data_IF_861049020757
#
_entry.id   IF_861049020757
#
_cell.length_a   1.000
_cell.length_b   1.000
_cell.length_c   1.000
_cell.angle_alpha   90.00
_cell.angle_beta   90.00
_cell.angle_gamma   90.00
#
_symmetry.space_group_name_H-M   'P 1'
#
loop_
_entity.id
_entity.type
_entity.pdbx_description
1 polymer ?
#
# COMPACT_ATOMS: atom_id res chain seq x y z
N UNK A 1 -18.58 -13.08 -5.45
CA UNK A 1 -16.44 -13.97 -5.16
C UNK A 1 -16.10 -13.22 -4.41
N UNK A 2 -14.65 -13.18 -3.81
CA UNK A 2 -14.11 -12.95 -2.80
C UNK A 2 -13.09 -12.05 -2.98
N UNK A 3 -13.24 -10.46 -2.56
CA UNK A 3 -12.52 -9.48 -2.69
C UNK A 3 -11.68 -9.30 -1.95
N UNK A 4 -10.08 -8.82 -2.02
CA UNK A 4 -9.57 -8.30 -0.97
C UNK A 4 -9.03 -6.85 -1.55
N UNK A 5 -10.08 -6.26 -0.39
CA UNK A 5 -9.48 -4.56 -0.77
C UNK A 5 -7.88 -4.45 0.14
N UNK A 6 -7.20 -3.82 -0.58
CA UNK A 6 -5.93 -3.32 0.15
C UNK A 6 -5.60 -1.79 0.23
N UNK A 7 -5.35 -1.26 1.56
CA UNK A 7 -5.13 0.65 1.33
C UNK A 7 -4.40 0.46 2.78
N UNK A 8 -3.13 1.23 2.72
CA UNK A 8 -2.09 1.56 4.24
C UNK A 8 -3.69 1.78 5.53
N UNK A 9 -4.46 2.68 5.40
CA UNK A 9 -5.11 3.00 6.18
C UNK A 9 -6.84 2.42 6.00
N UNK A 10 -7.01 1.85 6.97
CA UNK A 10 -8.71 1.18 6.92
C UNK A 10 -9.70 1.80 8.42
N UNK A 11 -8.97 2.83 8.25
CA UNK A 11 -10.21 4.18 9.05
C UNK A 11 -10.25 5.45 8.02
N UNK A 12 -11.33 6.47 8.49
CA UNK A 12 -11.50 7.58 7.87
C UNK A 12 -10.24 8.67 7.53
N UNK A 13 -8.98 8.28 7.45
CA UNK A 13 -8.14 9.01 7.82
C UNK A 13 -7.75 9.95 6.17
N UNK A 14 -8.30 9.93 5.25
CA UNK A 14 -8.25 10.41 4.30
C UNK A 14 -9.20 10.01 3.07
N UNK A 15 -9.34 10.51 1.81
CA UNK A 15 -10.11 10.28 1.16
C UNK A 15 -9.84 9.05 0.10
N UNK A 16 -8.84 8.88 0.30
CA UNK A 16 -8.25 7.13 -0.43
C UNK A 16 -8.77 6.21 0.21
N UNK A 17 -8.84 5.94 2.28
CA UNK A 17 -8.97 5.78 2.84
C UNK A 17 -10.48 5.07 2.88
N UNK A 18 -11.31 6.67 2.83
CA UNK A 18 -12.74 6.59 2.98
C UNK A 18 -13.48 5.77 1.35
N UNK A 19 -12.63 6.22 0.68
CA UNK A 19 -12.93 5.62 -0.56
C UNK A 19 -13.13 4.30 -1.01
N UNK A 20 -12.17 3.86 -0.17
CA UNK A 20 -11.50 2.25 -0.29
C UNK A 20 -12.45 1.39 0.20
N UNK A 21 -13.02 1.97 1.94
CA UNK A 21 -14.16 1.67 2.84
C UNK A 21 -15.81 1.61 1.65
N UNK A 22 -15.70 2.42 1.13
CA UNK A 22 -17.27 2.79 0.96
C UNK A 22 -17.04 1.86 -0.45
N UNK A 23 -16.20 1.73 -0.91
CA UNK A 23 -16.25 0.78 -2.26
C UNK A 23 -16.29 -1.04 -1.53
N UNK A 24 -15.59 -1.08 -0.32
CA UNK A 24 -16.21 -2.65 0.19
C UNK A 24 -17.38 -2.48 0.43
N UNK A 25 -18.34 -1.55 1.42
CA UNK A 25 -19.59 -1.55 1.64
C UNK A 25 -20.87 -1.69 0.19
N UNK A 26 -20.12 -1.15 -0.73
CA UNK A 26 -21.22 -1.19 -2.16
C UNK A 26 -20.53 -2.82 -2.71
N UNK A 27 -19.60 -3.17 -2.44
CA UNK A 27 -18.93 -4.82 -3.17
C UNK A 27 -19.80 -5.88 -1.64
N UNK A 28 -19.86 -5.66 -0.51
CA UNK A 28 -20.32 -6.37 0.00
C UNK A 28 -22.48 -6.53 -0.23
N UNK A 29 -22.71 -5.23 -0.47
CA UNK A 29 -24.19 -4.58 -0.82
C UNK A 29 -24.92 -5.57 -2.24
N UNK A 30 -23.50 -5.53 -3.10
CA UNK A 30 -23.82 -6.63 -4.21
C UNK A 30 -23.89 -7.75 -4.13
N UNK A 31 -23.14 -8.48 -3.23
CA UNK A 31 -23.18 -9.70 -2.60
C UNK A 31 -21.73 -10.28 -2.73
N UNK A 32 -21.33 -9.51 -2.75
CA UNK A 32 -19.60 -10.60 -2.34
C UNK A 32 -19.31 -10.18 -1.38
N UNK A 33 -17.91 -11.62 -0.97
CA UNK A 33 -17.75 -11.13 0.07
C UNK A 33 -16.15 -10.56 0.39
N UNK A 34 -16.00 -9.42 1.48
CA UNK A 34 -14.99 -8.63 1.15
C UNK A 34 -14.13 -9.12 2.43
N UNK A 35 -13.13 -8.58 1.93
CA UNK A 35 -11.42 -8.78 3.02
C UNK A 35 -10.92 -7.41 3.28
N UNK A 36 -10.75 -7.05 3.84
CA UNK A 36 -9.47 -5.58 3.88
C UNK A 36 -8.09 -6.30 4.79
N UNK A 37 -7.23 -5.12 4.04
CA UNK A 37 -5.95 -5.99 4.69
C UNK A 37 -5.22 -4.01 4.40
N UNK A 38 -4.28 -4.15 5.36
CA UNK A 38 -3.69 -2.92 5.44
C UNK A 38 -2.49 -2.84 6.95
N UNK A 39 -2.55 -1.39 7.40
CA UNK A 39 -1.64 -1.43 8.49
C UNK A 39 -2.81 -1.38 9.86
N UNK A 40 -1.87 -2.48 11.04
CA UNK A 40 -2.65 -1.77 12.28
C UNK A 40 -2.69 -0.62 12.50
N UNK A 41 -3.61 0.04 13.11
CA UNK A 41 -3.99 0.62 13.97
C UNK A 41 -4.80 0.62 14.88
N UNK A 42 -5.13 1.29 16.40
CA UNK A 42 -6.15 1.69 17.48
C UNK A 42 -7.43 2.08 16.73
N UNK A 43 -7.36 2.91 15.73
CA UNK A 43 -8.01 3.59 15.08
C UNK A 43 -9.00 2.48 13.68
N UNK A 44 -8.87 1.07 13.63
CA UNK A 44 -9.29 0.23 12.79
C UNK A 44 -10.34 -0.36 13.33
N UNK A 45 -11.49 -0.15 13.07
CA UNK A 45 -13.14 -1.10 13.90
C UNK A 45 -12.38 -2.35 12.98
N UNK A 46 -12.72 -3.58 14.23
CA UNK A 46 -12.37 -5.11 14.26
C UNK A 46 -12.88 -5.55 12.53
N UNK A 47 -11.65 -5.89 11.90
CA UNK A 47 -11.43 -6.35 10.93
C UNK A 47 -11.20 -8.04 10.77
N UNK A 48 -11.56 -9.16 10.28
CA UNK A 48 -11.34 -10.23 9.86
C UNK A 48 -10.17 -10.39 9.66
N UNK A 49 -9.39 -11.14 10.03
CA UNK A 49 -7.86 -11.30 9.89
C UNK A 49 -7.00 -10.23 10.32
N UNK A 50 -7.10 -9.13 11.35
CA UNK A 50 -6.21 -8.13 11.44
C UNK A 50 -4.77 -8.72 12.03
N UNK A 51 -4.76 -9.80 12.44
CA UNK A 51 -3.37 -10.45 13.13
C UNK A 51 -2.66 -10.70 11.88
N UNK A 52 -2.88 -10.56 10.41
CA UNK A 52 -2.13 -10.61 9.43
C UNK A 52 -1.56 -9.36 9.11
N UNK A 53 -2.08 -7.97 9.75
CA UNK A 53 -1.67 -6.69 9.06
C UNK A 53 -0.42 -6.52 9.14
N UNK A 54 0.36 -5.65 9.01
CA UNK A 54 1.70 -5.14 8.99
C UNK A 54 1.40 -3.73 10.39
N UNK A 55 2.74 -4.16 10.74
CA UNK A 55 2.71 -3.02 11.98
C UNK A 55 3.31 -1.99 11.83
N UNK A 56 2.28 -0.78 12.28
CA UNK A 56 2.25 1.00 11.60
C UNK A 56 4.21 0.67 12.33
N UNK A 57 4.74 1.58 11.12
CA UNK A 57 6.12 2.12 11.42
C UNK A 57 6.12 3.56 11.72
N UNK A 58 6.19 3.82 13.07
CA UNK A 58 6.57 4.95 12.96
C UNK A 58 8.19 5.69 13.15
N UNK A 59 7.79 7.00 12.76
CA UNK A 59 8.90 6.99 11.86
C UNK A 59 9.27 8.53 12.53
N UNK A 60 8.45 9.00 13.83
CA UNK A 60 8.97 9.94 14.63
C UNK A 60 10.21 9.60 15.62
N UNK A 61 11.34 9.48 15.36
CA UNK A 61 12.38 8.86 16.19
C UNK A 61 13.54 9.35 15.98
N UNK A 62 14.99 9.47 16.46
CA UNK A 62 15.86 9.41 17.20
C UNK A 62 16.26 8.45 16.36
N UNK A 63 16.22 7.93 15.15
CA UNK A 63 16.96 6.47 14.79
C UNK A 63 18.30 6.60 14.11
N UNK A 64 18.84 5.86 14.78
CA UNK A 64 20.63 5.44 14.20
C UNK A 64 20.63 5.51 12.84
N UNK A 65 21.53 5.37 12.41
CA UNK A 65 22.04 5.53 10.96
C UNK A 65 21.80 4.55 9.98
N UNK A 66 22.04 3.28 10.56
CA UNK A 66 21.75 2.19 10.60
C UNK A 66 20.42 1.42 10.26
N UNK A 67 19.69 1.86 11.77
CA UNK A 67 18.12 1.81 11.73
C UNK A 67 17.70 2.54 10.58
N UNK A 68 18.34 3.92 10.02
CA UNK A 68 17.50 4.43 8.81
C UNK A 68 17.95 3.69 7.67
N UNK A 69 19.19 3.40 7.70
CA UNK A 69 19.01 2.90 6.31
C UNK A 69 18.29 0.94 6.03
N UNK A 70 18.38 0.36 7.59
CA UNK A 70 17.23 -0.58 7.25
C UNK A 70 15.96 -0.24 7.07
N UNK A 71 15.33 0.49 7.32
CA UNK A 71 14.48 1.29 7.08
C UNK A 71 13.64 1.80 5.90
N UNK A 72 14.61 2.05 5.34
CA UNK A 72 14.73 2.62 4.00
C UNK A 72 14.45 1.39 3.25
N UNK A 73 15.33 0.53 3.44
CA UNK A 73 15.23 -1.05 2.60
C UNK A 73 13.78 -1.72 2.86
N UNK A 74 13.31 -1.01 3.98
CA UNK A 74 11.83 -1.97 4.37
C UNK A 74 10.70 -1.51 3.97
N UNK A 75 11.26 -0.39 3.48
CA UNK A 75 10.18 0.61 3.11
C UNK A 75 10.21 0.01 1.59
N UNK A 76 10.98 -0.63 0.94
CA UNK A 76 11.24 -0.50 -0.59
C UNK A 76 10.78 -2.33 -0.77
N UNK A 77 10.83 -3.16 0.42
CA UNK A 77 10.90 -4.38 0.67
C UNK A 77 10.54 -4.39 1.82
N UNK A 78 9.66 -4.85 2.06
CA UNK A 78 8.97 -5.26 3.63
C UNK A 78 8.66 -7.06 3.25
N UNK A 79 9.63 -7.72 4.09
CA UNK A 79 9.52 -9.29 4.44
C UNK A 79 8.25 -9.19 4.85
N UNK A 80 8.15 -8.85 5.70
CA UNK A 80 6.99 -8.79 6.87
C UNK A 80 5.97 -8.68 5.88
N UNK A 81 5.39 -7.66 4.97
CA UNK A 81 4.41 -7.71 4.39
C UNK A 81 4.29 -9.15 3.74
N UNK A 82 5.33 -8.65 2.65
CA UNK A 82 5.38 -10.42 2.33
C UNK A 82 4.55 -11.29 2.85
N UNK A 83 5.38 -11.58 4.18
CA UNK A 83 5.21 -13.00 4.66
C UNK A 83 3.40 -13.16 5.07
N UNK A 84 3.16 -11.91 5.72
CA UNK A 84 2.03 -11.88 6.20
C UNK A 84 0.53 -11.91 5.65
N UNK A 85 0.65 -11.35 4.08
CA UNK A 85 0.01 -11.01 2.91
C UNK A 85 0.05 -12.88 2.43
N UNK A 86 1.09 -13.30 2.42
CA UNK A 86 1.44 -14.75 1.63
C UNK A 86 0.34 -15.92 2.99
N UNK A 87 0.75 -15.31 3.86
CA UNK A 87 -0.16 -16.55 5.09
C UNK A 87 -1.97 -16.04 4.62
N UNK A 88 -1.97 -15.23 4.55
CA UNK A 88 -3.66 -14.11 4.81
C UNK A 88 -4.03 -14.99 3.17
N UNK A 89 -3.42 -14.68 2.06
CA UNK A 89 -4.35 -15.16 0.73
C UNK A 89 -4.14 -16.74 0.91
N UNK A 90 -3.31 -17.82 1.54
CA UNK A 90 -3.56 -18.95 1.46
C UNK A 90 -4.97 -19.31 2.24
N UNK A 91 -5.64 -18.65 2.95
CA UNK A 91 -6.53 -18.71 3.95
C UNK A 91 -7.85 -18.35 3.05
N UNK A 92 -7.42 -16.88 3.04
CA UNK A 92 -9.04 -16.36 2.04
C UNK A 92 -9.18 -17.15 0.30
N UNK A 93 -8.39 -17.23 -0.22
CA UNK A 93 -8.08 -17.40 -1.37
C UNK A 93 -9.11 -16.02 -2.15
N UNK A 94 -8.61 -15.08 -1.76
CA UNK A 94 -9.70 -14.11 -2.54
C UNK A 94 -9.48 -14.14 -4.39
N UNK A 95 -10.48 -14.06 -5.17
CA UNK A 95 -10.38 -13.99 -6.57
C UNK A 95 -10.51 -12.63 -7.31
N UNK A 96 -10.10 -11.97 -6.59
CA UNK A 96 -9.09 -10.35 -6.85
C UNK A 96 -8.70 -9.61 -5.69
N UNK A 97 -7.40 -9.12 -6.35
CA UNK A 97 -7.23 -7.94 -4.85
C UNK A 97 -7.29 -6.99 -5.74
N UNK A 98 -7.56 -5.76 -4.97
CA UNK A 98 -7.80 -4.27 -5.03
C UNK A 98 -7.20 -3.40 -4.77
N UNK A 99 -6.00 -2.73 -5.13
CA UNK A 99 -4.78 -1.86 -4.56
C UNK A 99 -5.40 -0.79 -4.41
N UNK A 100 -5.40 0.08 -3.35
CA UNK A 100 -5.55 1.76 -3.48
C UNK A 100 -4.74 2.39 -2.86
N UNK A 101 -3.99 2.66 -1.66
CA UNK A 101 -2.79 3.65 -1.67
C UNK A 101 -1.96 2.51 -0.36
N UNK A 102 -0.91 1.63 -1.22
CA UNK A 102 -0.10 1.18 -0.19
C UNK A 102 1.57 1.66 -0.49
N UNK A 103 1.55 2.25 -1.24
CA UNK A 103 2.57 3.20 -1.53
C UNK A 103 3.32 3.67 0.05
N UNK A 104 4.71 3.75 0.26
CA UNK A 104 5.16 3.93 1.57
C UNK A 104 5.53 2.72 2.90
N UNK A 105 4.18 2.41 3.15
CA UNK A 105 4.18 1.69 4.56
C UNK A 105 3.63 0.56 4.14
N UNK A 106 3.13 -0.25 3.05
CA UNK A 106 2.96 -1.79 2.38
C UNK A 106 3.81 -1.81 1.21
N UNK A 107 4.93 -2.21 1.41
CA UNK A 107 5.64 -2.52 0.53
C UNK A 107 5.31 -3.00 -1.16
N UNK A 108 5.86 -2.65 -1.98
CA UNK A 108 5.84 -3.13 -3.02
C UNK A 108 6.17 -4.77 -3.82
N UNK A 109 6.60 -5.80 -2.50
CA UNK A 109 6.93 -6.91 -1.75
C UNK A 109 5.43 -7.61 -1.99
N UNK A 110 4.48 -6.99 -1.43
CA UNK A 110 3.43 -7.96 -1.56
C UNK A 110 2.75 -8.04 -2.79
N UNK A 111 3.35 -7.53 -4.05
CA UNK A 111 2.61 -7.81 -5.59
C UNK A 111 3.63 -9.44 -6.01
N UNK A 112 4.74 -9.68 -5.50
CA UNK A 112 5.61 -10.95 -6.38
C UNK A 112 4.60 -12.15 -5.21
N UNK A 113 3.66 -11.92 -4.40
CA UNK A 113 3.13 -12.59 -3.57
C UNK A 113 1.84 -13.06 -4.44
N UNK A 114 1.02 -11.82 -5.12
CA UNK A 114 0.07 -12.04 -6.11
C UNK A 114 0.38 -12.63 -7.68
N UNK A 115 1.71 -12.09 -7.94
CA UNK A 115 1.80 -12.46 -9.20
C UNK A 115 2.06 -14.24 -8.85
N UNK A 116 3.09 -14.93 -7.64
CA UNK A 116 3.18 -16.11 -7.44
C UNK A 116 2.20 -16.79 -7.35
N UNK A 117 1.24 -16.40 -6.96
CA UNK A 117 -0.08 -17.34 -6.53
C UNK A 117 -1.70 -16.82 -8.13
N UNK A 118 -1.06 -16.26 -8.66
CA UNK A 118 -2.04 -16.13 -10.06
C UNK A 118 -3.10 -15.47 -9.78
N UNK A 119 -2.64 -14.09 -8.68
CA UNK A 119 -4.01 -13.90 -8.30
C UNK A 119 -4.35 -12.22 -8.88
N UNK A 120 -5.62 -11.82 -9.55
CA UNK A 120 -5.83 -10.91 -10.86
C UNK A 120 -5.75 -9.61 -9.84
N UNK A 121 -5.26 -8.67 -10.16
CA UNK A 121 -5.22 -7.36 -9.66
C UNK A 121 -5.67 -6.21 -10.21
N UNK A 122 -6.21 -5.37 -9.88
CA UNK A 122 -6.56 -3.73 -10.22
C UNK A 122 -6.63 -3.22 -9.21
N UNK A 123 -5.78 -2.04 -9.81
CA UNK A 123 -5.02 -0.98 -9.06
C UNK A 123 -5.86 0.45 -9.28
N UNK A 124 -5.86 0.84 -8.41
CA UNK A 124 -6.74 2.17 -8.21
C UNK A 124 -5.53 3.45 -7.99
N UNK A 125 -5.12 4.24 -8.82
CA UNK A 125 -3.87 5.13 -8.67
C UNK A 125 -4.57 6.17 -7.87
N UNK A 126 -4.46 6.34 -6.43
CA UNK A 126 -4.54 7.70 -5.45
C UNK A 126 -3.81 8.57 -5.08
N UNK A 127 -2.38 8.48 -6.14
CA UNK A 127 -1.26 9.20 -5.92
C UNK A 127 -0.47 9.20 -7.21
N UNK A 128 1.29 10.00 -7.11
CA UNK A 128 1.80 10.33 -8.36
C UNK A 128 2.99 9.23 -8.03
N UNK A 129 3.36 8.07 -6.83
CA UNK A 129 4.30 7.68 -6.39
C UNK A 129 5.07 6.94 -7.46
N UNK A 130 4.42 6.25 -7.81
CA UNK A 130 4.77 5.41 -8.64
C UNK A 130 5.29 6.05 -10.17
N UNK A 131 5.14 7.55 -10.36
CA UNK A 131 5.99 7.78 -11.55
C UNK A 131 6.72 9.01 -10.73
N UNK A 132 6.45 9.50 -9.94
CA UNK A 132 7.30 10.45 -8.94
C UNK A 132 7.66 10.10 -7.57
N UNK A 133 8.85 9.71 -7.15
CA UNK A 133 9.12 9.79 -5.86
C UNK A 133 8.84 11.18 -5.13
N UNK A 134 8.56 11.86 -5.60
CA UNK A 134 7.97 13.39 -4.74
C UNK A 134 6.63 13.30 -4.62
N UNK A 135 5.98 12.67 -5.26
CA UNK A 135 4.49 12.94 -5.34
C UNK A 135 3.50 14.09 -5.77
N UNK A 136 4.71 15.28 -5.86
CA UNK A 136 4.04 16.52 -6.93
C UNK A 136 3.93 16.42 -8.39
N UNK A 137 4.92 15.57 -8.54
CA UNK A 137 5.12 15.95 -10.34
C UNK A 137 5.57 17.35 -10.42
N UNK A 138 6.12 17.84 -9.70
CA UNK A 138 6.16 19.30 -9.90
C UNK A 138 7.81 19.12 -8.89
N UNK A 139 8.23 20.27 -10.18
CA UNK A 139 9.69 20.63 -9.58
C UNK A 139 9.64 22.25 -10.34
N UNK A 140 10.27 23.26 -9.27
CA UNK A 140 10.16 24.57 -9.12
C UNK A 140 8.39 25.29 -9.49
N UNK A 141 7.88 24.41 -8.66
CA UNK A 141 6.72 25.12 -8.83
C UNK A 141 6.10 24.83 -10.19
N UNK A 142 7.02 24.18 -11.07
CA UNK A 142 5.81 23.67 -12.69
C UNK A 142 6.25 21.71 -12.63
N UNK A 143 5.32 21.90 -13.84
CA UNK A 143 4.72 20.43 -14.17
C UNK A 143 6.06 20.10 -14.97
N UNK A 144 6.42 18.62 -14.07
CA UNK A 144 7.73 18.20 -14.71
C UNK A 144 7.70 16.46 -14.53
N UNK A 145 8.43 16.24 -15.56
CA UNK A 145 7.79 14.21 -15.82
C UNK A 145 9.39 13.79 -16.63
N UNK A 146 10.23 14.37 -15.53
CA UNK A 146 11.75 14.20 -15.73
C UNK A 146 11.63 12.39 -15.18
N UNK A 147 11.23 12.21 -14.33
CA UNK A 147 10.94 11.11 -13.82
C UNK A 147 10.44 9.76 -14.40
N UNK A 148 9.77 10.28 -15.49
CA UNK A 148 8.68 9.28 -16.27
C UNK A 148 9.61 8.35 -16.89
N UNK A 149 9.23 7.31 -17.23
CA UNK A 149 9.91 6.02 -17.51
C UNK A 149 11.04 5.49 -16.97
N UNK A 150 11.48 5.46 -15.59
CA UNK A 150 12.29 4.80 -14.48
C UNK A 150 13.49 6.00 -13.91
N UNK A 151 13.15 7.28 -14.50
CA UNK A 151 14.25 8.02 -14.23
C UNK A 151 14.15 8.69 -13.66
N UNK A 152 13.99 8.37 -12.13
CA UNK A 152 13.59 8.55 -10.64
C UNK A 152 15.04 9.27 -9.96
N UNK A 153 16.54 8.77 -10.24
CA UNK A 153 17.52 10.29 -10.54
C UNK A 153 17.61 11.42 -10.10
N UNK A 154 16.40 11.92 -11.47
CA UNK A 154 16.46 13.44 -11.50
C UNK A 154 15.69 13.91 -10.04
N UNK A 155 14.82 13.10 -9.29
CA UNK A 155 14.23 13.82 -8.05
C UNK A 155 15.43 14.51 -6.97
N UNK A 156 16.67 13.10 -7.42
CA UNK A 156 17.94 13.73 -6.72
C UNK A 156 19.11 14.91 -7.17
N UNK A 157 18.81 14.61 -8.66
CA UNK A 157 19.55 16.01 -9.13
C UNK A 157 18.77 17.70 -8.95
N UNK A 158 17.40 17.29 -8.61
CA UNK A 158 16.60 18.67 -8.56
C UNK A 158 16.17 18.69 -7.21
N UNK A 159 16.27 17.99 -6.29
CA UNK A 159 16.31 18.74 -5.35
C UNK A 159 14.95 18.16 -4.57
N UNK A 160 13.90 18.10 -5.30
CA UNK A 160 12.38 17.87 -5.31
C UNK A 160 11.88 16.48 -4.11
#
# INVERSE_FOLDING_TARGET
MKILLINKFLYPKGGDAISTIETGKLLQNKGHIVFFWGMKSPNNPPFLFDEYFVEEINYEGNLSLRIKLASVFNLMYSLEAKHKIAQLIKIVKPDVVHLNNFAHQISPSILDVFCKFRIPMVMTMRDYKLVCPSYSMLADGKPCERCKNGRYYFCFLKKC
#
